data_IF_146754711640
#
_entry.id   IF_146754711640
#
_cell.length_a   1.000
_cell.length_b   1.000
_cell.length_c   1.000
_cell.angle_alpha   90.00
_cell.angle_beta   90.00
_cell.angle_gamma   90.00
#
_symmetry.space_group_name_H-M   'P 1'
#
loop_
_entity.id
_entity.type
_entity.pdbx_description
1 polymer ?
#
# COMPACT_ATOMS: atom_id res chain seq x y z
N UNK A 1 -45.72 56.48 -6.16
CA UNK A 1 -45.59 57.30 -7.15
C UNK A 1 -45.27 56.37 -8.13
N UNK A 2 -46.04 55.31 -9.05
CA UNK A 2 -46.61 55.30 -10.77
C UNK A 2 -45.55 53.93 -10.91
N UNK A 3 -46.62 53.13 -11.26
CA UNK A 3 -46.63 52.01 -12.08
C UNK A 3 -46.58 51.93 -13.85
N UNK A 4 -46.18 51.86 -14.11
CA UNK A 4 -46.67 50.72 -15.33
C UNK A 4 -46.10 49.77 -15.92
N UNK A 5 -47.10 49.02 -15.78
CA UNK A 5 -47.42 47.25 -16.38
C UNK A 5 -47.22 47.53 -18.09
N UNK A 6 -46.57 46.76 -18.77
CA UNK A 6 -47.17 46.23 -20.29
C UNK A 6 -46.78 44.52 -20.09
N UNK A 7 -47.97 44.39 -20.91
CA UNK A 7 -48.24 42.54 -21.11
C UNK A 7 -47.80 42.66 -22.84
N UNK A 8 -47.60 41.35 -23.04
CA UNK A 8 -47.48 41.09 -24.26
C UNK A 8 -46.92 39.69 -24.98
N UNK A 9 -48.58 38.36 -24.76
CA UNK A 9 -48.53 37.16 -25.16
C UNK A 9 -48.10 37.04 -26.79
N UNK A 10 -47.76 36.10 -26.87
CA UNK A 10 -46.96 35.73 -28.27
C UNK A 10 -48.07 35.10 -29.46
N UNK A 11 -47.22 34.54 -30.69
CA UNK A 11 -48.13 34.18 -31.92
C UNK A 11 -47.38 32.78 -31.87
N UNK A 12 -48.98 32.01 -32.17
CA UNK A 12 -49.14 30.45 -32.58
C UNK A 12 -47.95 29.80 -33.53
N UNK A 13 -47.68 28.30 -33.15
CA UNK A 13 -47.52 27.44 -34.55
C UNK A 13 -47.15 27.77 -35.81
N UNK A 14 -46.63 26.60 -35.94
CA UNK A 14 -46.35 25.98 -37.50
C UNK A 14 -45.84 24.46 -37.09
N UNK A 15 -46.43 23.39 -36.99
CA UNK A 15 -45.66 22.43 -37.47
C UNK A 15 -45.14 21.81 -39.00
N UNK A 16 -44.01 21.44 -38.65
CA UNK A 16 -42.94 21.11 -39.93
C UNK A 16 -42.32 19.06 -39.04
N UNK A 17 -43.85 17.83 -39.44
CA UNK A 17 -42.55 17.09 -39.19
C UNK A 17 -41.43 16.82 -40.15
N UNK A 18 -40.75 16.42 -39.67
CA UNK A 18 -39.26 16.33 -40.37
C UNK A 18 -38.82 14.70 -39.86
N UNK A 19 -38.70 13.96 -40.91
CA UNK A 19 -38.67 12.39 -40.56
C UNK A 19 -37.10 12.09 -39.91
N UNK A 20 -37.71 11.03 -39.51
CA UNK A 20 -36.40 10.01 -38.36
C UNK A 20 -35.33 9.80 -39.46
N UNK A 21 -34.64 10.29 -39.56
CA UNK A 21 -33.45 9.48 -39.79
C UNK A 21 -32.42 8.90 -39.03
N UNK A 22 -32.86 7.39 -39.05
CA UNK A 22 -32.12 6.25 -37.77
C UNK A 22 -30.74 6.56 -38.24
N UNK A 23 -30.19 6.96 -37.37
CA UNK A 23 -28.28 6.83 -37.18
C UNK A 23 -28.28 5.59 -36.13
N UNK A 24 -27.84 5.11 -36.77
CA UNK A 24 -27.32 3.46 -35.86
C UNK A 24 -26.17 4.42 -34.66
N UNK A 25 -26.11 3.14 -33.33
CA UNK A 25 -25.02 3.71 -32.72
C UNK A 25 -23.43 3.39 -33.40
N UNK A 26 -23.08 4.44 -33.61
CA UNK A 26 -21.54 3.94 -33.56
C UNK A 26 -20.73 3.23 -32.97
N UNK A 27 -20.77 1.57 -33.03
CA UNK A 27 -19.85 0.54 -31.89
C UNK A 27 -18.99 1.15 -32.09
N UNK A 28 -18.46 2.16 -30.94
CA UNK A 28 -16.64 2.84 -30.68
C UNK A 28 -16.77 1.33 -30.52
N UNK A 29 -14.93 0.87 -30.74
CA UNK A 29 -14.81 -0.32 -30.78
C UNK A 29 -13.16 0.20 -29.47
N UNK A 30 -13.89 -0.67 -28.29
CA UNK A 30 -13.13 0.18 -27.31
C UNK A 30 -11.51 -0.41 -26.92
N UNK A 31 -11.43 -1.05 -27.83
CA UNK A 31 -10.04 -1.86 -28.21
C UNK A 31 -9.10 -1.64 -28.95
N UNK A 32 -8.90 0.25 -29.52
CA UNK A 32 -7.87 0.60 -30.54
C UNK A 32 -7.40 1.19 -29.29
N UNK A 33 -6.18 0.47 -29.17
CA UNK A 33 -5.12 1.40 -28.39
C UNK A 33 -4.61 3.02 -28.81
N UNK A 34 -5.53 4.22 -28.11
CA UNK A 34 -4.74 5.04 -28.42
C UNK A 34 -3.50 5.61 -28.46
N UNK A 35 -2.49 6.16 -29.17
CA UNK A 35 -1.37 6.24 -28.95
C UNK A 35 -1.18 7.53 -28.29
N UNK A 36 -0.29 6.99 -27.06
CA UNK A 36 -0.04 8.20 -25.64
C UNK A 36 -0.96 7.70 -24.39
N UNK A 37 -1.35 6.28 -24.66
CA UNK A 37 -2.36 6.05 -23.18
C UNK A 37 -0.79 4.89 -22.62
N UNK A 38 -1.46 5.15 -21.31
CA UNK A 38 -0.85 4.14 -20.49
C UNK A 38 -0.95 3.13 -20.43
N UNK A 39 -0.47 2.33 -20.76
CA UNK A 39 -0.89 1.08 -21.00
C UNK A 39 0.07 0.69 -18.85
N UNK A 40 -1.11 -0.26 -18.66
CA UNK A 40 -1.31 -1.61 -17.96
C UNK A 40 -0.34 -2.17 -17.60
N UNK A 41 0.79 -2.69 -17.03
CA UNK A 41 2.11 -3.59 -16.93
C UNK A 41 1.90 -4.31 -15.44
N UNK A 42 2.66 -5.88 -15.79
CA UNK A 42 2.56 -6.37 -15.00
C UNK A 42 3.86 -7.24 -15.02
N UNK A 43 4.90 -7.56 -13.64
CA UNK A 43 6.13 -8.03 -13.93
C UNK A 43 5.98 -8.93 -12.33
N UNK A 44 6.09 -10.05 -12.47
CA UNK A 44 6.43 -11.09 -11.49
C UNK A 44 7.93 -10.75 -11.10
N UNK A 45 8.99 -10.88 -9.91
CA UNK A 45 9.98 -11.22 -9.85
C UNK A 45 9.61 -11.93 -8.36
N UNK A 46 11.19 -12.62 -8.65
CA UNK A 46 11.36 -13.22 -7.16
C UNK A 46 12.71 -12.60 -6.79
N UNK A 47 12.58 -12.25 -5.68
CA UNK A 47 13.15 -11.49 -5.07
C UNK A 47 14.17 -11.89 -3.78
N UNK A 48 15.54 -11.91 -3.98
CA UNK A 48 16.21 -12.59 -2.74
C UNK A 48 15.93 -12.08 -1.18
N UNK A 49 15.68 -13.02 -0.20
CA UNK A 49 15.57 -12.44 1.25
C UNK A 49 16.65 -12.42 1.96
N UNK A 50 17.24 -11.23 2.59
CA UNK A 50 18.75 -10.90 3.39
C UNK A 50 18.84 -12.38 4.60
N UNK A 51 19.66 -13.04 4.31
CA UNK A 51 19.85 -14.45 5.10
C UNK A 51 19.09 -15.29 5.52
N UNK A 52 18.57 -15.08 3.95
CA UNK A 52 17.39 -16.51 3.97
C UNK A 52 17.69 -17.44 2.75
N UNK A 53 17.24 -18.52 2.22
CA UNK A 53 16.98 -19.47 0.95
C UNK A 53 16.27 -19.05 0.24
N UNK A 54 14.98 -18.73 1.03
CA UNK A 54 14.12 -18.43 0.36
C UNK A 54 13.63 -17.22 0.08
N UNK A 55 12.99 -17.21 -1.40
CA UNK A 55 12.89 -15.57 -1.80
C UNK A 55 11.08 -15.18 -1.58
N UNK A 56 11.64 -14.14 -2.08
CA UNK A 56 9.98 -12.73 -2.15
C UNK A 56 9.35 -13.57 -3.14
N UNK A 57 7.99 -13.43 -3.36
CA UNK A 57 6.97 -13.59 -4.64
C UNK A 57 6.22 -12.35 -4.70
N UNK A 58 6.87 -11.55 -5.62
CA UNK A 58 6.88 -10.31 -5.95
C UNK A 58 5.84 -9.76 -7.41
N UNK A 59 5.06 -8.91 -7.36
CA UNK A 59 4.31 -8.98 -8.19
C UNK A 59 4.31 -7.45 -8.38
N UNK A 60 4.90 -6.37 -9.32
CA UNK A 60 4.95 -5.30 -9.51
C UNK A 60 4.05 -5.07 -10.59
N UNK A 61 2.68 -4.26 -10.66
CA UNK A 61 1.59 -4.08 -11.42
C UNK A 61 0.96 -2.61 -11.25
N UNK A 62 0.56 -2.16 -12.27
CA UNK A 62 -0.06 -1.24 -12.22
C UNK A 62 -1.75 -1.68 -13.06
N UNK A 63 -1.68 -3.01 -13.50
CA UNK A 63 -3.22 -3.31 -13.90
C UNK A 63 -3.83 -3.88 -12.81
N UNK A 64 -5.01 -3.48 -12.91
CA UNK A 64 -5.98 -3.12 -11.53
C UNK A 64 -6.59 -5.02 -11.15
N UNK A 65 -6.62 -5.48 -12.19
CA UNK A 65 -7.01 -7.03 -12.03
C UNK A 65 -6.13 -7.94 -11.40
N UNK A 66 -4.84 -7.55 -12.25
CA UNK A 66 -3.56 -8.14 -10.74
C UNK A 66 -3.55 -8.14 -10.20
N UNK A 67 -3.52 -6.95 -9.64
CA UNK A 67 -3.35 -6.43 -8.21
C UNK A 67 -4.11 -6.59 -7.17
N UNK A 68 -5.28 -6.92 -8.07
CA UNK A 68 -6.77 -7.39 -7.46
C UNK A 68 -6.71 -9.09 -7.20
N UNK A 69 -5.74 -9.93 -7.92
CA UNK A 69 -5.93 -11.26 -7.66
C UNK A 69 -4.70 -11.20 -6.85
N UNK A 70 -3.62 -10.22 -6.52
CA UNK A 70 -2.74 -10.45 -5.39
C UNK A 70 -3.81 -9.99 -4.17
N UNK A 71 -4.50 -9.15 -4.15
CA UNK A 71 -4.83 -8.68 -2.88
C UNK A 71 -5.65 -10.11 -1.89
N UNK A 72 -6.41 -10.67 -3.07
CA UNK A 72 -7.07 -11.79 -2.71
C UNK A 72 -6.42 -13.13 -2.10
N UNK A 73 -4.99 -13.31 -2.99
CA UNK A 73 -4.48 -13.92 -2.44
C UNK A 73 -3.48 -14.11 -1.26
N UNK A 74 -3.33 -13.04 -0.96
CA UNK A 74 -2.80 -12.15 0.68
C UNK A 74 -4.25 -12.16 1.19
N UNK A 75 -5.25 -12.20 1.01
CA UNK A 75 -6.74 -12.20 2.33
C UNK A 75 -6.89 -13.99 2.41
N UNK A 76 -6.72 -14.69 1.45
CA UNK A 76 -6.67 -16.28 1.42
C UNK A 76 -5.93 -16.53 2.67
N UNK A 77 -4.67 -16.16 2.66
CA UNK A 77 -3.49 -17.05 3.60
C UNK A 77 -3.84 -16.20 4.89
N UNK A 78 -4.08 -14.80 5.13
CA UNK A 78 -4.69 -14.64 6.52
C UNK A 78 -5.52 -14.63 7.23
N UNK A 79 -6.20 -15.66 6.27
CA UNK A 79 -7.55 -16.17 6.49
C UNK A 79 -7.03 -17.56 7.88
N UNK A 80 -6.08 -18.09 7.47
CA UNK A 80 -5.90 -19.24 7.73
C UNK A 80 -4.43 -19.10 9.15
N UNK A 81 -4.51 -17.75 9.82
CA UNK A 81 -3.54 -17.08 10.96
C UNK A 81 -3.97 -16.42 11.51
N UNK A 82 -3.23 -16.69 13.06
CA UNK A 82 -3.87 -16.41 14.04
C UNK A 82 -3.90 -14.64 14.11
N UNK A 83 -1.89 -14.08 13.93
CA UNK A 83 -2.10 -12.57 13.83
C UNK A 83 -2.31 -12.61 12.22
N UNK A 84 -3.04 -11.36 11.81
CA UNK A 84 -3.12 -10.95 10.51
C UNK A 84 -2.59 -9.89 9.96
N UNK A 85 -1.36 -9.74 9.90
CA UNK A 85 -0.85 -8.26 10.13
C UNK A 85 -0.58 -8.36 8.44
N UNK A 86 -0.59 -6.92 7.77
CA UNK A 86 -0.21 -6.35 6.40
C UNK A 86 0.62 -5.21 6.84
N UNK A 87 1.99 -5.58 6.11
CA UNK A 87 3.22 -4.60 5.97
C UNK A 87 2.84 -3.70 5.07
N UNK A 88 2.67 -2.21 4.87
CA UNK A 88 2.46 -1.02 4.03
C UNK A 88 3.62 -0.20 3.73
N UNK A 89 3.93 -0.14 2.59
CA UNK A 89 5.34 1.25 2.29
C UNK A 89 4.50 1.89 1.18
N UNK A 90 4.88 2.86 1.26
CA UNK A 90 4.92 3.78 0.12
C UNK A 90 6.32 4.48 -0.55
N UNK A 91 5.92 4.74 -1.79
CA UNK A 91 7.42 5.63 -2.37
C UNK A 91 6.61 6.98 -3.16
N UNK A 92 7.15 7.69 -3.06
CA UNK A 92 6.29 9.06 -4.03
C UNK A 92 7.09 9.78 -5.28
N UNK A 93 5.87 10.58 -6.09
CA UNK A 93 6.78 11.31 -6.86
C UNK A 93 7.50 12.27 -6.43
N UNK A 94 7.92 12.71 -7.62
CA UNK A 94 9.15 14.04 -7.41
C UNK A 94 8.65 14.69 -6.56
N UNK A 95 10.07 15.21 -5.92
CA UNK A 95 9.90 16.35 -4.88
C UNK A 95 9.36 17.84 -5.56
N UNK A 96 10.42 18.19 -6.96
CA UNK A 96 10.07 19.25 -7.52
C UNK A 96 9.20 19.40 -8.32
N UNK A 97 7.92 18.54 -8.11
CA UNK A 97 6.70 18.42 -8.77
C UNK A 97 5.59 17.99 -7.74
N UNK A 98 5.13 19.45 -7.15
CA UNK A 98 4.16 19.42 -5.92
C UNK A 98 2.72 19.66 -6.78
N UNK A 99 1.54 18.78 -6.07
CA UNK A 99 2.01 18.61 -4.57
C UNK A 99 2.23 16.92 -4.85
N UNK A 100 3.74 16.79 -3.93
CA UNK A 100 4.29 15.35 -4.05
C UNK A 100 2.92 13.93 -3.36
N UNK A 101 2.78 13.00 -4.37
CA UNK A 101 1.90 12.18 -4.40
C UNK A 101 2.53 10.80 -3.80
N UNK A 102 1.49 9.64 -3.62
CA UNK A 102 2.09 8.54 -3.44
C UNK A 102 2.36 8.09 -5.23
N UNK A 103 3.22 7.54 -5.79
CA UNK A 103 3.69 6.84 -6.88
C UNK A 103 3.62 5.43 -6.41
N UNK A 104 4.01 4.17 -5.80
CA UNK A 104 4.33 3.25 -5.38
C UNK A 104 3.71 2.84 -3.85
N UNK A 105 2.62 1.68 -3.98
CA UNK A 105 2.11 1.23 -2.74
C UNK A 105 2.58 -0.06 -2.58
N UNK A 106 3.34 -0.53 -1.58
CA UNK A 106 3.38 -1.90 -1.73
C UNK A 106 2.78 -2.44 -0.10
N UNK A 107 2.57 -3.82 -0.66
CA UNK A 107 2.12 -4.49 0.87
C UNK A 107 2.61 -6.40 0.95
N UNK A 108 3.12 -6.25 1.83
CA UNK A 108 3.60 -7.16 2.37
C UNK A 108 3.36 -8.40 3.82
N UNK A 109 3.03 -9.72 3.36
CA UNK A 109 2.92 -10.78 4.47
C UNK A 109 3.61 -11.75 3.60
N UNK A 110 4.22 -12.12 4.65
CA UNK A 110 5.13 -13.19 4.62
C UNK A 110 6.14 -13.35 3.46
N UNK A 111 6.05 -13.46 2.06
CA UNK A 111 6.72 -14.05 1.64
C UNK A 111 6.05 -13.30 0.18
N UNK A 112 5.03 -13.44 -0.01
CA UNK A 112 4.07 -12.31 -0.76
C UNK A 112 4.00 -10.95 -0.77
N UNK A 113 4.47 -10.42 -1.75
CA UNK A 113 4.39 -8.93 -1.83
C UNK A 113 4.05 -8.19 -2.97
N UNK A 114 2.76 -7.46 -3.18
CA UNK A 114 2.21 -6.72 -4.02
C UNK A 114 2.97 -5.55 -4.32
N UNK A 115 3.91 -4.91 -5.10
CA UNK A 115 4.47 -3.44 -5.44
C UNK A 115 3.20 -3.12 -6.59
N UNK A 116 2.16 -2.10 -5.73
CA UNK A 116 1.54 -1.38 -6.73
C UNK A 116 1.48 0.21 -7.32
N UNK A 117 1.89 -0.05 -8.47
CA UNK A 117 2.31 1.37 -9.35
C UNK A 117 1.08 2.17 -9.83
N UNK A 118 1.09 2.77 -8.33
CA UNK A 118 -0.39 4.16 -8.66
C UNK A 118 0.12 5.42 -10.50
N UNK A 119 0.92 5.77 -10.11
CA UNK A 119 1.36 6.73 -10.74
C UNK A 119 1.07 6.06 -12.54
N UNK A 120 0.90 4.54 -12.97
CA UNK A 120 1.37 4.23 -14.18
C UNK A 120 -0.40 3.86 -14.04
N UNK A 121 -1.04 3.25 -13.26
CA UNK A 121 -2.51 2.82 -13.10
C UNK A 121 -3.12 3.69 -13.90
N UNK A 122 -4.62 3.00 -14.57
CA UNK A 122 -5.08 3.54 -15.14
C UNK A 122 -6.83 3.80 -14.41
N UNK A 123 -7.05 2.89 -13.48
CA UNK A 123 -7.61 2.59 -12.77
C UNK A 123 -7.24 1.93 -11.49
N UNK A 124 -7.83 2.09 -10.11
CA UNK A 124 -8.21 1.56 -8.69
C UNK A 124 -8.57 0.53 -8.82
N UNK A 125 -7.50 -0.80 -8.55
CA UNK A 125 -7.96 -2.07 -8.14
C UNK A 125 -9.30 -2.26 -6.61
N UNK A 126 -10.19 -3.32 -7.34
CA UNK A 126 -11.80 -3.27 -6.64
C UNK A 126 -11.43 -3.70 -5.14
N UNK A 127 -10.37 -4.18 -4.78
CA UNK A 127 -9.93 -4.61 -3.82
C UNK A 127 -9.26 -4.54 -2.45
N UNK A 128 -8.71 -3.37 -3.50
CA UNK A 128 -7.32 -2.28 -3.07
C UNK A 128 -8.44 -1.49 -1.59
N UNK A 129 -8.99 -0.38 -2.16
CA UNK A 129 -9.70 0.32 -0.96
C UNK A 129 -10.45 -0.36 0.32
N UNK A 130 -11.24 -1.40 -0.35
CA UNK A 130 -12.19 -2.51 0.84
C UNK A 130 -10.91 -3.17 1.68
N UNK A 131 -9.55 -2.97 1.50
CA UNK A 131 -8.52 -3.96 2.08
C UNK A 131 -8.09 -2.61 3.05
N UNK A 132 -7.78 -1.52 2.35
CA UNK A 132 -6.99 -0.67 3.19
C UNK A 132 -8.04 -0.06 4.54
N UNK A 133 -9.33 0.43 4.64
CA UNK A 133 -10.84 0.66 5.17
C UNK A 133 -11.03 -0.31 6.00
N UNK A 134 -10.71 -2.22 5.99
CA UNK A 134 -10.71 -2.86 6.51
C UNK A 134 -10.74 -2.70 8.79
N UNK A 135 -11.64 -2.35 9.48
CA UNK A 135 -11.30 -2.37 10.40
C UNK A 135 -11.13 -3.11 11.31
N UNK A 136 -11.64 -4.43 11.19
CA UNK A 136 -11.55 -5.62 12.09
C UNK A 136 -10.73 -6.86 11.91
N UNK A 137 -10.26 -6.91 11.12
CA UNK A 137 -9.61 -8.20 10.22
C UNK A 137 -8.04 -8.23 10.38
N UNK A 138 -7.65 -7.42 10.05
CA UNK A 138 -6.00 -7.00 10.18
C UNK A 138 -5.30 -5.82 10.67
N UNK A 139 -4.49 -5.98 11.14
CA UNK A 139 -3.60 -5.24 11.85
C UNK A 139 -2.31 -4.43 10.39
N UNK A 140 -2.43 -3.30 10.13
CA UNK A 140 -1.30 -2.73 8.90
C UNK A 140 -0.39 -1.48 9.95
N UNK A 141 0.90 -2.78 9.25
CA UNK A 141 2.03 -2.25 10.13
C UNK A 141 2.59 -1.61 8.94
N UNK A 142 3.30 0.00 9.36
CA UNK A 142 4.07 0.73 8.52
C UNK A 142 5.32 1.09 9.59
N UNK A 143 6.18 1.76 8.50
CA UNK A 143 7.49 1.98 9.34
C UNK A 143 7.72 3.60 8.92
N UNK A 144 7.40 4.64 9.70
CA UNK A 144 7.20 6.73 9.47
C UNK A 144 5.76 6.78 8.77
N UNK A 145 4.96 6.08 8.75
CA UNK A 145 3.87 5.72 8.13
C UNK A 145 3.25 7.23 8.07
N UNK A 146 3.25 8.20 9.07
CA UNK A 146 2.69 9.38 8.72
C UNK A 146 2.56 10.16 7.59
N UNK A 147 3.87 10.31 6.96
CA UNK A 147 4.09 11.14 5.61
C UNK A 147 3.33 9.87 4.35
N UNK A 148 3.08 8.99 4.37
CA UNK A 148 2.53 8.15 3.60
C UNK A 148 1.04 7.90 3.90
N UNK A 149 0.35 8.62 4.87
CA UNK A 149 -0.91 8.88 4.39
C UNK A 149 -1.19 9.88 3.94
N UNK A 150 -0.45 10.68 4.06
CA UNK A 150 -0.70 11.91 3.54
C UNK A 150 -0.89 11.91 2.01
N UNK A 151 0.11 11.34 1.46
CA UNK A 151 0.64 10.92 -0.03
C UNK A 151 -0.78 10.31 -0.51
N UNK A 152 -1.19 9.06 0.30
CA UNK A 152 -1.67 8.02 -0.01
C UNK A 152 -3.07 8.91 -0.37
N UNK A 153 -3.91 9.67 0.40
CA UNK A 153 -4.81 10.62 0.81
C UNK A 153 -4.63 11.23 -0.63
N UNK A 154 -3.97 12.26 -1.20
CA UNK A 154 -3.46 13.17 -2.19
C UNK A 154 -3.66 12.12 -3.27
N UNK A 155 -3.53 10.93 -3.40
CA UNK A 155 -3.70 10.09 -4.47
C UNK A 155 -5.00 9.50 -4.77
N UNK A 156 -6.05 10.09 -3.94
CA UNK A 156 -7.43 9.21 -3.71
C UNK A 156 -7.37 8.21 -3.23
N UNK A 157 -6.45 7.61 -1.85
CA UNK A 157 -6.49 6.29 -1.54
C UNK A 157 -6.26 6.96 -0.07
N UNK A 158 -7.85 6.70 0.83
CA UNK A 158 -7.54 6.79 2.07
C UNK A 158 -7.93 5.23 3.06
N UNK A 159 -6.59 5.29 3.52
CA UNK A 159 -6.48 4.56 4.47
C UNK A 159 -7.11 4.51 5.80
N UNK A 160 -7.46 3.82 6.76
CA UNK A 160 -8.42 4.01 7.89
C UNK A 160 -6.98 3.88 9.28
N UNK A 161 -7.04 5.37 9.50
CA UNK A 161 -5.70 5.46 10.69
C UNK A 161 -5.97 4.91 11.50
N UNK A 162 -6.68 4.50 12.48
CA UNK A 162 -6.76 3.55 13.59
C UNK A 162 -6.45 2.45 13.61
N UNK A 163 -5.92 1.71 12.27
CA UNK A 163 -5.79 0.30 11.92
C UNK A 163 -3.85 0.17 11.83
N UNK A 164 -3.35 1.68 11.42
CA UNK A 164 -1.94 1.51 11.09
C UNK A 164 -1.19 1.50 12.27
N UNK A 165 -0.08 0.63 12.22
CA UNK A 165 0.91 1.17 13.57
C UNK A 165 2.36 1.20 13.07
N UNK A 166 2.22 2.49 13.61
CA UNK A 166 3.74 2.83 12.95
C UNK A 166 4.75 2.43 14.45
N UNK A 167 5.47 1.29 13.27
CA UNK A 167 6.64 1.00 14.08
C UNK A 167 7.87 1.52 15.03
N UNK A 168 7.80 2.67 13.91
CA UNK A 168 8.96 3.62 14.42
C UNK A 168 8.48 4.07 15.97
N UNK A 169 7.48 4.49 15.80
CA UNK A 169 6.76 5.03 17.03
C UNK A 169 6.69 3.93 18.68
N UNK A 170 6.42 2.60 18.15
CA UNK A 170 6.14 1.64 18.76
C UNK A 170 7.23 0.75 19.51
N UNK A 171 8.88 0.91 18.69
CA UNK A 171 9.76 0.21 19.49
C UNK A 171 10.95 1.36 19.43
N UNK A 172 12.11 0.90 20.39
CA UNK A 172 13.54 2.08 20.80
C UNK A 172 14.52 1.65 20.44
N UNK A 173 15.33 1.41 19.50
CA UNK A 173 16.85 1.07 19.39
C UNK A 173 17.26 1.26 20.44
N UNK A 174 17.67 0.38 21.26
CA UNK A 174 18.64 0.50 22.71
C UNK A 174 19.99 0.89 22.17
N UNK A 175 20.27 1.70 23.59
CA UNK A 175 21.65 2.20 23.25
C UNK A 175 21.82 3.95 21.96
N UNK A 176 20.98 3.54 21.41
CA UNK A 176 21.52 4.43 19.67
C UNK A 176 21.44 5.95 19.67
N UNK A 177 20.80 6.45 21.50
CA UNK A 177 20.58 8.23 21.47
C UNK A 177 19.93 8.54 20.40
N UNK A 178 19.02 8.28 19.27
CA UNK A 178 18.45 8.72 18.49
C UNK A 178 16.89 9.04 18.62
N UNK A 179 15.91 10.40 18.43
CA UNK A 179 14.95 10.23 19.10
C UNK A 179 14.10 8.97 17.67
N UNK A 180 14.42 9.19 16.12
CA UNK A 180 13.90 8.70 15.38
C UNK A 180 15.11 7.49 14.52
N UNK A 181 14.77 6.43 14.46
CA UNK A 181 15.55 5.56 13.50
C UNK A 181 15.39 5.32 12.25
N UNK A 182 16.37 4.81 11.51
CA UNK A 182 16.28 4.37 10.77
C UNK A 182 15.62 3.00 10.17
N UNK A 183 14.75 2.51 9.11
CA UNK A 183 14.34 1.18 9.07
C UNK A 183 15.95 0.22 8.92
N UNK A 184 16.58 0.61 8.36
CA UNK A 184 18.14 -0.57 8.77
C UNK A 184 18.70 -0.67 10.08
N UNK A 185 18.68 0.51 10.92
CA UNK A 185 19.14 0.75 12.22
C UNK A 185 18.24 -0.24 13.33
N UNK A 186 16.34 0.03 12.76
CA UNK A 186 15.57 -0.68 13.55
C UNK A 186 15.48 -2.52 13.49
N UNK A 187 15.39 -2.78 11.82
CA UNK A 187 15.84 -4.37 11.84
C UNK A 187 16.95 -4.71 11.79
N UNK A 188 18.33 -3.86 12.02
CA UNK A 188 19.56 -5.05 12.78
C UNK A 188 18.91 -4.84 13.97
N UNK A 189 18.46 -4.36 14.95
CA UNK A 189 18.33 -4.53 16.41
C UNK A 189 17.38 -5.58 16.47
N UNK A 190 16.26 -5.78 15.65
CA UNK A 190 15.03 -7.03 15.73
C UNK A 190 15.47 -7.99 15.32
N UNK A 191 15.87 -8.22 13.87
CA UNK A 191 16.23 -9.35 13.19
C UNK A 191 17.34 -9.64 12.98
N UNK A 192 18.68 -9.09 12.75
CA UNK A 192 19.88 -9.26 12.75
C UNK A 192 20.90 -8.13 12.21
N UNK A 193 21.93 -7.99 13.12
CA UNK A 193 22.82 -6.68 12.92
C UNK A 193 22.89 -6.40 11.45
N UNK A 194 23.38 -7.38 10.61
CA UNK A 194 23.68 -7.26 9.19
C UNK A 194 22.99 -6.13 8.42
N UNK A 195 21.77 -6.31 9.00
CA UNK A 195 20.24 -5.47 8.28
C UNK A 195 20.69 -3.99 8.39
N UNK A 196 21.69 -3.68 8.94
CA UNK A 196 22.63 -1.94 8.71
C UNK A 196 22.95 -2.24 7.47
N UNK A 197 23.26 -3.02 6.86
CA UNK A 197 24.45 -2.72 5.74
C UNK A 197 23.11 -2.85 4.30
N UNK A 198 21.74 -3.19 4.81
CA UNK A 198 20.67 -3.64 3.67
C UNK A 198 20.42 -2.33 2.76
N UNK A 199 20.70 -0.78 3.37
CA UNK A 199 20.94 0.72 2.24
C UNK A 199 22.06 0.40 2.16
N UNK A 200 23.66 0.20 1.87
CA UNK A 200 24.40 0.69 2.01
C UNK A 200 24.94 0.80 0.27
N UNK A 201 24.24 -0.60 -0.11
CA UNK A 201 24.63 -0.68 -1.29
C UNK A 201 23.73 -0.01 -2.52
N UNK A 202 22.45 0.05 -1.92
CA UNK A 202 21.52 0.44 -2.73
C UNK A 202 21.83 1.60 -3.35
N UNK A 203 21.79 2.43 -1.80
CA UNK A 203 21.67 4.29 -2.15
C UNK A 203 22.82 4.96 -2.97
N UNK A 204 23.45 4.07 -3.54
CA UNK A 204 24.88 4.87 -4.66
C UNK A 204 24.24 4.89 -6.38
N UNK A 205 23.06 3.79 -6.35
CA UNK A 205 22.96 3.71 -7.88
C UNK A 205 21.07 3.83 -8.20
N UNK A 206 20.59 4.75 -6.68
CA UNK A 206 19.16 5.16 -6.59
C UNK A 206 18.65 5.91 -7.53
N UNK A 207 17.65 6.55 -8.05
CA UNK A 207 17.29 8.01 -7.97
C UNK A 207 15.90 7.57 -7.99
N UNK A 208 15.35 7.89 -6.76
CA UNK A 208 14.14 8.38 -6.52
C UNK A 208 13.17 8.94 -7.14
N UNK A 209 13.52 9.96 -7.91
CA UNK A 209 12.83 10.34 -9.07
C UNK A 209 12.35 9.78 -9.88
N UNK A 210 12.88 8.17 -10.31
CA UNK A 210 12.34 7.30 -11.35
C UNK A 210 11.02 6.60 -10.49
N UNK A 211 10.26 6.72 -9.46
CA UNK A 211 9.28 6.07 -8.84
C UNK A 211 7.90 6.83 -10.21
N UNK A 212 7.74 7.50 -10.73
CA UNK A 212 6.63 7.72 -11.58
C UNK A 212 6.87 7.22 -12.57
N UNK A 213 8.24 6.19 -13.32
CA UNK A 213 8.48 5.97 -14.60
C UNK A 213 7.61 4.85 -15.22
N UNK A 214 7.21 4.62 -15.94
CA UNK A 214 6.55 3.09 -17.00
C UNK A 214 7.31 2.51 -17.35
N UNK A 215 7.55 1.07 -17.28
CA UNK A 215 7.56 0.46 -16.33
C UNK A 215 8.51 0.48 -15.14
N UNK A 216 8.64 0.31 -13.95
CA UNK A 216 9.22 0.82 -12.85
C UNK A 216 10.81 -0.22 -13.29
N UNK A 217 11.88 0.42 -13.09
CA UNK A 217 12.85 -0.63 -12.76
C UNK A 217 13.03 -1.59 -11.93
N UNK A 218 13.88 -2.71 -12.30
CA UNK A 218 13.75 -4.14 -11.57
C UNK A 218 14.59 -3.71 -9.69
N UNK A 219 15.74 -2.91 -9.81
CA UNK A 219 15.69 -2.76 -8.59
C UNK A 219 14.95 -1.42 -8.02
N UNK A 220 14.28 -0.77 -8.45
CA UNK A 220 13.30 -0.20 -7.49
C UNK A 220 12.14 -0.96 -7.34
N UNK A 221 11.81 -2.32 -8.18
CA UNK A 221 11.08 -2.97 -7.47
C UNK A 221 11.72 -3.80 -6.54
N UNK A 222 12.72 -3.97 -6.41
CA UNK A 222 13.35 -4.97 -5.48
C UNK A 222 13.41 -3.74 -4.24
N UNK A 223 14.00 -2.43 -4.11
CA UNK A 223 13.73 -2.14 -3.00
C UNK A 223 12.46 -2.05 -2.33
N UNK A 224 11.62 -1.34 -3.05
CA UNK A 224 10.36 -1.11 -2.37
C UNK A 224 9.98 -3.04 -1.79
N UNK A 225 10.23 -3.59 -2.25
CA UNK A 225 9.82 -5.14 -1.77
C UNK A 225 10.30 -5.36 -0.75
N UNK A 226 11.91 -4.81 -0.37
CA UNK A 226 12.40 -5.62 0.37
C UNK A 226 12.26 -4.58 1.68
N UNK A 227 11.68 -3.31 1.39
CA UNK A 227 11.76 -2.37 2.32
C UNK A 227 10.17 -2.85 3.47
N UNK A 228 9.47 -3.15 1.96
CA UNK A 228 7.90 -3.55 2.72
C UNK A 228 8.43 -5.64 3.83
N UNK A 229 9.49 -5.80 2.95
CA UNK A 229 9.54 -7.18 3.70
C UNK A 229 10.17 -6.95 5.40
N UNK A 230 11.05 -6.21 5.16
CA UNK A 230 11.14 -6.22 6.49
C UNK A 230 11.26 -5.31 7.58
N UNK A 231 9.69 -4.77 6.65
CA UNK A 231 8.91 -3.84 8.45
C UNK A 231 7.94 -4.98 8.76
N UNK A 232 7.55 -6.07 8.00
CA UNK A 232 6.70 -7.12 8.28
C UNK A 232 7.35 -8.29 9.26
N UNK A 233 8.62 -8.45 8.96
CA UNK A 233 9.49 -9.64 9.55
C UNK A 233 9.89 -9.03 10.67
N UNK A 234 10.15 -7.43 10.76
CA UNK A 234 10.35 -6.69 11.87
C UNK A 234 9.14 -6.94 13.08
N UNK A 235 7.63 -6.30 12.46
CA UNK A 235 7.01 -6.56 12.97
C UNK A 235 6.48 -8.04 13.80
N UNK A 236 6.96 -9.58 13.38
CA UNK A 236 6.35 -10.27 13.56
C UNK A 236 7.32 -10.45 14.71
N UNK A 237 8.93 -9.90 15.05
CA UNK A 237 10.07 -10.03 16.02
C UNK A 237 8.98 -9.37 17.06
N UNK A 238 8.51 -8.19 16.99
CA UNK A 238 7.43 -7.44 17.94
C UNK A 238 6.22 -8.39 18.74
N UNK A 239 6.01 -9.11 17.66
CA UNK A 239 4.49 -9.81 18.14
C UNK A 239 5.29 -10.74 19.27
N UNK A 240 6.14 -11.46 18.35
CA UNK A 240 6.30 -12.66 19.33
C UNK A 240 7.53 -12.43 20.56
N UNK A 241 8.04 -11.10 21.08
CA UNK A 241 8.69 -10.59 22.27
C UNK A 241 7.12 -10.26 23.09
N UNK A 242 6.29 -9.59 22.13
CA UNK A 242 5.00 -9.12 23.11
C UNK A 242 4.23 -10.44 23.83
N UNK A 243 4.04 -11.05 22.80
CA UNK A 243 3.30 -12.37 23.50
C UNK A 243 4.04 -13.32 24.54
N UNK A 244 5.62 -13.29 24.19
CA UNK A 244 6.55 -13.73 25.43
C UNK A 244 6.57 -13.26 26.81
N UNK A 245 6.30 -11.93 26.85
CA UNK A 245 6.29 -11.25 27.74
C UNK A 245 4.76 -11.47 28.59
N UNK A 246 4.11 -11.26 27.98
CA UNK A 246 2.34 -11.61 28.32
C UNK A 246 2.75 -12.97 29.26
N UNK A 247 3.08 -13.94 28.65
CA UNK A 247 3.17 -15.51 28.93
C UNK A 247 4.37 -15.73 30.38
N UNK A 248 4.95 -14.52 30.33
CA UNK A 248 5.76 -14.43 31.85
C UNK A 248 5.18 -13.70 32.51
N UNK A 249 4.45 -12.54 32.16
CA UNK A 249 3.60 -11.63 33.15
C UNK A 249 2.57 -13.01 34.09
N UNK A 250 1.68 -13.45 33.50
CA UNK A 250 0.79 -14.47 33.39
C UNK A 250 1.34 -15.44 34.73
N UNK A 251 2.57 -16.29 34.01
CA UNK A 251 3.45 -17.08 35.02
C UNK A 251 3.72 -16.61 36.50
N UNK A 252 4.23 -15.68 36.42
CA UNK A 252 4.36 -14.83 37.57
C UNK A 252 3.50 -14.67 38.54
N UNK A 253 2.04 -14.05 38.15
CA UNK A 253 1.05 -14.15 38.82
C UNK A 253 0.43 -15.16 39.35
N UNK A 254 0.90 -16.37 39.02
CA UNK A 254 0.43 -17.80 39.14
C UNK A 254 1.26 -18.38 39.86
N UNK A 255 2.74 -17.91 39.90
CA UNK A 255 3.95 -18.54 40.93
C UNK A 255 3.53 -18.81 41.82
N UNK A 256 2.70 -18.57 42.94
CA UNK A 256 2.67 -18.63 43.87
C UNK A 256 1.13 -18.96 44.42
N UNK A 257 0.32 -19.92 43.54
CA UNK A 257 -1.04 -20.54 43.28
C UNK A 257 -0.31 -22.23 43.39
N UNK A 258 -0.57 -22.91 44.50
CA UNK A 258 -0.44 -24.08 44.62
C UNK A 258 -1.67 -25.09 43.16
N UNK A 259 -1.99 -24.92 43.10
CA UNK A 259 -3.45 -25.00 42.50
C UNK A 259 -2.84 -24.74 40.47
N UNK A 260 -2.26 -23.79 40.29
CA UNK A 260 -1.67 -23.65 39.06
C UNK A 260 -0.65 -24.94 37.99
N UNK A 261 -0.19 -25.31 39.10
CA UNK A 261 0.98 -26.55 38.37
C UNK A 261 0.52 -28.08 38.97
N UNK A 262 -0.71 -28.17 38.79
CA UNK A 262 -1.70 -29.28 39.04
C UNK A 262 -0.68 -30.79 38.24
N UNK A 263 0.03 -31.27 39.51
CA UNK A 263 0.49 -32.35 39.55
C UNK A 263 -0.41 -33.31 40.05
#
# INVERSE_FOLDING_TARGET
MAEASWSNSPPSAKHHQGEASGKEPLVVDDDVPVPGQKQDYTMPLMVDIHLKKEKLDVVCTSNPDEADKRIREIRRRLGGMLSRSIAVDVEYTREDEPPQKAAVLQLCMEDLVLVYHITAATKWPKELRPLLQEKKLYTFVGFSIGGDKEKLKLSGLEINPDKYVDMQRKWRVPKNGKKWQALAEFAASLIHPSYMEMKKKINKEFDHKLWGDSPLPNNLIEYAAKDAYVTYEAWKKIEIVKEGLEYWQEAEDHWDDPYYWGY
#
